data_IF_126879514329
#
_entry.id   IF_126879514329
#
_cell.length_a   1.000
_cell.length_b   1.000
_cell.length_c   1.000
_cell.angle_alpha   90.00
_cell.angle_beta   90.00
_cell.angle_gamma   90.00
#
_symmetry.space_group_name_H-M   'P 1'
#
loop_
_entity.id
_entity.type
_entity.pdbx_description
1 polymer ?
#
# COMPACT_ATOMS: atom_id res chain seq x y z
N UNK A 1 -16.30 15.16 22.79
CA UNK A 1 -16.47 14.35 21.46
C UNK A 1 -15.81 13.32 21.83
N UNK A 2 -16.70 12.32 21.91
CA UNK A 2 -15.40 10.50 21.44
C UNK A 2 -15.17 10.68 23.20
N UNK A 3 -15.75 11.08 24.08
CA UNK A 3 -15.50 10.83 25.51
C UNK A 3 -16.75 10.12 26.74
N UNK A 4 -18.40 10.74 26.20
CA UNK A 4 -19.44 10.49 26.42
C UNK A 4 -20.58 10.03 25.53
N UNK A 5 -21.44 9.01 25.93
CA UNK A 5 -22.57 9.39 25.17
C UNK A 5 -23.02 10.61 24.41
N UNK A 6 -23.71 10.60 23.25
CA UNK A 6 -24.36 12.06 22.48
C UNK A 6 -25.57 11.76 23.51
N UNK A 7 -26.01 13.10 24.07
CA UNK A 7 -27.39 13.29 25.01
C UNK A 7 -28.36 13.64 23.94
N UNK A 8 -28.22 14.30 22.95
CA UNK A 8 -29.46 14.32 21.46
C UNK A 8 -28.74 13.37 20.38
N UNK A 9 -29.46 12.95 19.77
CA UNK A 9 -29.04 11.74 18.81
C UNK A 9 -30.11 11.27 18.01
N UNK A 10 -29.95 11.37 16.19
CA UNK A 10 -30.96 9.96 15.93
C UNK A 10 -29.93 9.54 15.04
N UNK A 11 -30.93 8.14 13.88
CA UNK A 11 -29.84 7.66 13.28
C UNK A 11 -30.44 7.71 11.87
N UNK A 12 -29.42 7.40 10.53
CA UNK A 12 -29.92 7.90 9.50
C UNK A 12 -30.81 7.01 8.93
N UNK A 13 -31.45 7.27 7.82
CA UNK A 13 -32.08 6.13 7.37
C UNK A 13 -31.16 5.08 6.37
N UNK A 14 -31.51 4.62 5.27
CA UNK A 14 -30.42 3.39 4.77
C UNK A 14 -29.72 4.61 3.24
N UNK A 15 -30.67 5.79 3.08
CA UNK A 15 -30.18 6.56 1.77
C UNK A 15 -29.34 7.30 2.98
N UNK A 16 -29.32 7.36 3.91
CA UNK A 16 -28.21 8.33 5.09
C UNK A 16 -29.20 9.61 5.38
N UNK A 17 -30.42 9.60 4.84
CA UNK A 17 -30.99 10.92 5.05
C UNK A 17 -31.71 11.11 7.19
N UNK A 18 -31.48 11.89 7.67
CA UNK A 18 -31.78 12.37 9.18
C UNK A 18 -32.27 13.30 9.73
N UNK A 19 -33.40 13.29 10.53
CA UNK A 19 -34.02 14.44 11.24
C UNK A 19 -33.69 14.37 12.78
N UNK A 20 -33.59 15.94 13.40
CA UNK A 20 -33.01 15.60 14.58
C UNK A 20 -34.45 16.95 14.75
N UNK A 21 -35.54 16.34 16.13
CA UNK A 21 -37.00 17.27 15.96
C UNK A 21 -36.52 17.82 17.92
N UNK A 22 -37.29 18.84 18.03
CA UNK A 22 -37.69 19.22 19.15
C UNK A 22 -36.78 20.16 19.98
N UNK A 23 -35.52 20.27 19.15
CA UNK A 23 -34.45 20.98 19.14
C UNK A 23 -34.99 22.69 19.88
N UNK A 24 -33.74 23.00 21.08
CA UNK A 24 -34.45 24.77 21.79
C UNK A 24 -33.61 25.22 20.75
N UNK A 25 -33.89 25.96 20.45
CA UNK A 25 -32.82 27.35 19.46
C UNK A 25 -31.94 27.51 20.20
N UNK A 26 -30.33 27.80 20.20
CA UNK A 26 -28.93 27.34 20.47
C UNK A 26 -27.81 26.97 19.40
N UNK A 27 -26.95 27.05 19.93
CA UNK A 27 -25.79 26.85 18.75
C UNK A 27 -25.28 25.75 19.36
N UNK A 28 -25.86 24.96 17.89
CA UNK A 28 -25.01 22.90 17.92
C UNK A 28 -23.95 23.06 17.08
N UNK A 29 -23.16 22.09 18.01
CA UNK A 29 -22.47 21.10 17.37
C UNK A 29 -22.31 19.65 16.73
N UNK A 30 -22.44 19.61 15.61
CA UNK A 30 -23.25 18.59 14.49
C UNK A 30 -21.89 18.04 14.47
N UNK A 31 -22.25 16.23 14.44
CA UNK A 31 -21.47 15.13 14.12
C UNK A 31 -22.25 14.30 13.54
N UNK A 32 -21.57 13.60 12.70
CA UNK A 32 -22.06 11.58 11.86
C UNK A 32 -20.87 11.36 13.20
N UNK A 33 -21.64 9.61 13.07
CA UNK A 33 -21.14 8.80 14.09
C UNK A 33 -21.45 7.46 13.17
N UNK A 34 -20.28 6.61 12.45
CA UNK A 34 -20.63 5.60 12.08
C UNK A 34 -19.42 4.53 12.66
N UNK A 35 -20.37 4.10 13.71
CA UNK A 35 -19.80 2.97 14.90
C UNK A 35 -20.05 1.36 14.12
N UNK A 36 -19.63 0.78 15.37
CA UNK A 36 -18.88 -0.53 15.11
C UNK A 36 -19.96 -1.43 16.32
N UNK A 37 -19.56 -0.33 17.58
CA UNK A 37 -20.12 -0.48 19.09
C UNK A 37 -21.75 -0.59 19.52
N UNK A 38 -21.98 0.13 18.64
CA UNK A 38 -23.30 0.49 18.95
C UNK A 38 -23.59 0.91 20.31
N UNK A 39 -22.82 1.78 20.90
CA UNK A 39 -22.81 2.62 22.44
C UNK A 39 -22.50 3.90 22.25
N UNK A 40 -22.55 4.35 21.48
CA UNK A 40 -22.96 6.01 20.61
C UNK A 40 -21.55 7.14 21.20
N UNK A 41 -20.38 6.00 21.08
CA UNK A 41 -19.41 6.99 21.75
C UNK A 41 -18.16 6.55 20.53
N UNK A 42 -17.61 7.87 20.30
CA UNK A 42 -16.95 7.46 19.35
C UNK A 42 -15.30 6.70 19.78
N UNK A 43 -15.08 5.82 18.59
CA UNK A 43 -13.93 5.07 18.98
C UNK A 43 -12.77 5.13 17.69
N UNK A 44 -12.03 6.03 17.59
CA UNK A 44 -11.09 6.12 16.63
C UNK A 44 -10.78 4.95 15.82
N UNK A 45 -10.12 3.71 16.82
CA UNK A 45 -10.01 2.35 16.44
C UNK A 45 -10.43 2.02 15.21
N UNK A 46 -12.04 2.09 15.15
CA UNK A 46 -13.22 1.49 14.76
C UNK A 46 -13.83 1.91 13.95
N UNK A 47 -14.34 3.17 14.76
CA UNK A 47 -15.12 4.05 13.75
C UNK A 47 -14.93 5.25 12.70
N UNK A 48 -15.97 5.30 11.66
CA UNK A 48 -15.90 6.67 11.14
C UNK A 48 -16.55 8.03 11.87
N UNK A 49 -15.72 9.23 11.43
CA UNK A 49 -16.55 10.19 11.87
C UNK A 49 -16.73 11.38 11.31
N UNK A 50 -17.54 11.92 11.33
CA UNK A 50 -18.08 13.24 10.22
C UNK A 50 -18.19 14.59 11.31
N UNK A 51 -17.69 15.91 11.08
CA UNK A 51 -18.34 17.15 11.77
C UNK A 51 -18.80 17.80 10.90
N UNK A 52 -19.24 19.21 11.42
CA UNK A 52 -19.27 20.56 10.74
C UNK A 52 -18.05 21.29 11.09
N UNK A 53 -17.66 22.04 10.38
CA UNK A 53 -16.29 23.04 10.52
C UNK A 53 -17.27 24.33 11.50
N UNK A 54 -17.76 24.34 11.33
CA UNK A 54 -18.67 25.98 11.97
C UNK A 54 -20.11 25.28 13.04
N UNK A 55 -20.60 25.77 14.03
CA UNK A 55 -21.67 25.17 14.94
C UNK A 55 -22.71 25.81 14.21
N UNK A 56 -23.63 25.18 14.25
CA UNK A 56 -24.73 25.50 13.64
C UNK A 56 -25.98 26.06 15.10
N UNK A 57 -26.21 27.35 14.46
CA UNK A 57 -26.88 28.56 15.13
C UNK A 57 -28.16 27.67 14.61
N UNK A 58 -29.29 27.29 15.31
CA UNK A 58 -30.86 27.01 15.00
C UNK A 58 -31.79 28.00 16.07
N UNK A 59 -32.05 29.25 14.99
CA UNK A 59 -32.77 30.46 15.33
C UNK A 59 -34.14 29.45 14.62
N UNK A 60 -34.48 28.94 13.78
CA UNK A 60 -35.38 28.80 12.63
C UNK A 60 -35.21 26.94 12.42
N UNK A 61 -36.12 26.42 11.53
CA UNK A 61 -35.72 25.03 11.15
C UNK A 61 -34.25 25.36 9.73
N UNK A 62 -33.40 24.42 10.05
CA UNK A 62 -32.32 24.21 8.71
C UNK A 62 -32.90 22.89 8.34
N UNK A 63 -32.25 23.20 7.18
CA UNK A 63 -32.47 21.58 5.93
C UNK A 63 -30.63 21.78 5.31
N UNK A 64 -30.30 20.76 4.65
CA UNK A 64 -29.07 20.68 4.24
C UNK A 64 -28.27 20.72 5.00
N UNK A 65 -28.25 20.17 6.09
CA UNK A 65 -27.06 19.63 7.17
C UNK A 65 -26.20 19.02 7.03
N UNK A 66 -25.27 18.84 5.97
CA UNK A 66 -25.29 17.64 4.88
C UNK A 66 -23.43 17.13 5.72
N UNK A 67 -23.19 15.75 6.55
CA UNK A 67 -21.93 15.71 6.67
C UNK A 67 -21.20 14.51 5.79
N UNK A 68 -20.00 14.45 5.75
CA UNK A 68 -19.25 13.44 5.43
C UNK A 68 -18.09 12.82 6.43
N UNK A 69 -18.37 11.37 6.63
CA UNK A 69 -17.69 10.68 7.62
C UNK A 69 -16.34 10.27 6.72
N UNK A 70 -15.47 9.55 7.67
CA UNK A 70 -14.23 9.67 7.34
C UNK A 70 -13.45 8.77 8.75
N UNK A 71 -12.41 7.83 8.51
CA UNK A 71 -11.89 6.93 9.13
C UNK A 71 -10.63 8.05 9.30
N UNK A 72 -10.43 8.56 10.77
CA UNK A 72 -9.26 9.33 11.30
C UNK A 72 -7.66 8.19 11.58
N UNK A 73 -6.52 8.72 11.14
CA UNK A 73 -5.68 7.68 11.55
C UNK A 73 -5.68 7.55 12.81
N UNK A 74 -5.04 6.65 13.57
CA UNK A 74 -4.70 6.64 15.02
C UNK A 74 -4.14 8.03 16.07
N UNK A 75 -4.66 8.34 16.63
CA UNK A 75 -3.76 9.22 17.34
C UNK A 75 -2.58 8.82 18.37
N UNK A 76 -2.79 7.13 18.79
CA UNK A 76 -2.03 6.43 20.03
C UNK A 76 -1.14 5.68 18.83
N UNK A 77 -0.32 5.15 18.41
CA UNK A 77 0.92 4.13 18.20
C UNK A 77 0.13 3.13 18.94
N UNK A 78 -0.22 1.94 18.31
CA UNK A 78 0.17 0.53 18.96
C UNK A 78 0.11 -0.80 17.96
N UNK A 79 1.28 -1.67 18.33
CA UNK A 79 1.28 -2.92 17.70
C UNK A 79 -0.05 -3.39 18.09
N UNK A 80 -0.77 -3.89 16.78
CA UNK A 80 -2.34 -4.54 16.66
C UNK A 80 -1.80 -6.16 17.32
N UNK A 81 -0.59 -6.57 16.44
CA UNK A 81 -0.13 -7.64 16.70
C UNK A 81 1.08 -7.88 16.02
N UNK A 82 1.67 -9.19 16.74
CA UNK A 82 2.69 -9.41 16.88
C UNK A 82 3.08 -10.88 16.97
N UNK A 83 4.24 -11.54 15.93
CA UNK A 83 3.97 -12.89 15.84
C UNK A 83 5.57 -13.14 15.70
N UNK A 84 5.85 -14.29 16.59
CA UNK A 84 7.57 -15.32 16.24
C UNK A 84 6.83 -16.37 14.77
N UNK A 85 7.16 -16.22 13.48
CA UNK A 85 6.55 -17.06 12.68
C UNK A 85 7.67 -18.11 12.56
N UNK A 86 7.16 -19.42 12.17
CA UNK A 86 7.48 -20.74 12.23
C UNK A 86 8.67 -20.69 11.04
N UNK A 87 9.41 -19.81 10.06
CA UNK A 87 10.42 -19.57 9.80
C UNK A 87 11.55 -18.72 10.41
N UNK A 88 11.13 -18.22 11.66
CA UNK A 88 11.64 -17.56 12.74
C UNK A 88 12.02 -16.30 12.35
N UNK A 89 11.27 -15.88 11.58
CA UNK A 89 11.03 -13.95 11.59
C UNK A 89 9.91 -13.57 12.76
N UNK A 90 10.30 -12.46 12.83
CA UNK A 90 9.40 -11.48 13.64
C UNK A 90 8.55 -10.60 12.61
N UNK A 91 7.03 -10.98 12.91
CA UNK A 91 6.03 -9.89 12.29
C UNK A 91 5.58 -9.12 13.06
N UNK A 92 5.20 -7.85 12.86
CA UNK A 92 4.44 -6.63 13.30
C UNK A 92 3.37 -6.12 12.43
N UNK A 93 2.18 -6.06 13.37
CA UNK A 93 1.29 -5.36 12.48
C UNK A 93 0.43 -3.96 13.33
N UNK A 94 0.92 -2.74 12.21
CA UNK A 94 0.60 -1.47 13.27
C UNK A 94 -0.83 -0.75 13.19
N UNK A 95 -1.35 0.14 13.71
CA UNK A 95 -2.31 0.68 13.59
C UNK A 95 -2.42 1.89 13.23
N UNK A 96 -1.02 2.34 12.54
CA UNK A 96 -1.01 3.68 11.72
C UNK A 96 0.71 3.01 10.69
N UNK A 97 -0.05 4.33 9.79
CA UNK A 97 1.19 3.85 8.77
C UNK A 97 2.58 5.38 9.27
N UNK A 98 3.47 4.68 9.38
CA UNK A 98 5.04 5.32 9.59
C UNK A 98 5.51 5.97 8.57
N UNK A 99 5.69 7.08 9.11
CA UNK A 99 6.38 8.31 7.95
C UNK A 99 7.91 7.39 7.65
N UNK A 100 9.00 7.51 8.93
CA UNK A 100 10.83 7.35 9.12
C UNK A 100 11.08 6.57 9.66
N UNK A 101 10.42 5.24 9.64
CA UNK A 101 10.38 4.53 10.90
C UNK A 101 11.62 4.07 10.51
N UNK A 102 12.31 4.09 11.89
CA UNK A 102 13.56 3.07 12.18
C UNK A 102 13.70 2.00 13.58
N UNK A 103 13.69 1.11 13.49
CA UNK A 103 13.64 -0.47 13.93
C UNK A 103 15.04 -0.42 14.45
N UNK A 104 15.03 -0.94 16.03
CA UNK A 104 16.27 -1.66 16.78
C UNK A 104 15.96 -2.72 17.55
N UNK A 105 17.05 -3.53 17.42
CA UNK A 105 16.36 -4.63 18.52
C UNK A 105 17.75 -4.23 19.75
N UNK A 106 17.04 -3.85 20.64
CA UNK A 106 17.60 -3.62 22.00
C UNK A 106 18.39 -4.35 23.07
N UNK A 107 18.06 -5.60 22.64
CA UNK A 107 18.06 -6.73 23.66
C UNK A 107 17.87 -7.82 22.87
N UNK A 108 19.05 -9.53 22.37
CA UNK A 108 20.38 -8.80 23.07
C UNK A 108 21.11 -8.04 21.91
N UNK A 109 21.38 -6.55 22.02
CA UNK A 109 22.15 -5.83 21.52
C UNK A 109 22.74 -6.04 19.53
N UNK A 110 23.72 -7.61 20.45
CA UNK A 110 24.30 -8.21 19.45
C UNK A 110 23.36 -8.50 17.99
N UNK A 111 22.27 -8.92 18.27
CA UNK A 111 21.41 -9.07 17.40
C UNK A 111 21.21 -7.97 15.93
N UNK A 112 21.53 -6.52 16.94
CA UNK A 112 20.96 -5.59 15.64
C UNK A 112 21.87 -5.35 14.60
N UNK A 113 22.95 -5.05 14.91
CA UNK A 113 23.47 -5.58 13.39
C UNK A 113 23.64 -5.97 11.87
N UNK A 114 22.76 -6.98 12.95
CA UNK A 114 23.19 -8.38 11.39
C UNK A 114 21.16 -8.74 10.83
N UNK A 115 20.33 -7.92 11.56
CA UNK A 115 18.78 -7.80 11.39
C UNK A 115 18.76 -7.31 10.01
N UNK A 116 17.96 -7.78 9.07
CA UNK A 116 17.02 -7.49 8.04
C UNK A 116 15.67 -6.91 8.15
N UNK A 117 15.28 -5.53 8.24
CA UNK A 117 13.64 -5.11 8.09
C UNK A 117 13.26 -4.99 7.23
N UNK A 118 12.18 -5.51 6.48
CA UNK A 118 11.21 -4.60 5.43
C UNK A 118 9.81 -4.61 6.08
N UNK A 119 9.38 -3.01 5.64
CA UNK A 119 7.83 -2.77 5.89
C UNK A 119 7.21 -3.17 4.58
N UNK A 120 6.15 -3.31 4.56
CA UNK A 120 5.15 -3.77 3.57
C UNK A 120 4.94 -2.13 2.69
N UNK A 121 4.40 -2.05 1.51
CA UNK A 121 4.37 -0.50 1.08
C UNK A 121 3.43 0.62 1.90
N UNK A 122 2.80 0.32 2.77
CA UNK A 122 2.12 1.78 3.27
C UNK A 122 2.58 1.57 4.45
N UNK A 123 4.18 0.73 4.86
CA UNK A 123 4.51 1.12 6.35
C UNK A 123 4.10 1.24 7.47
N UNK A 124 2.87 0.36 7.79
CA UNK A 124 2.03 -0.50 8.27
C UNK A 124 2.15 -1.82 8.90
N UNK A 125 2.86 -2.09 8.79
CA UNK A 125 3.41 -3.66 9.00
C UNK A 125 4.89 -3.98 8.41
N UNK A 126 5.82 -4.60 9.76
CA UNK A 126 6.98 -4.97 8.95
C UNK A 126 7.23 -6.48 9.20
N UNK A 127 8.10 -7.32 8.69
CA UNK A 127 9.09 -8.23 9.00
C UNK A 127 10.56 -8.07 9.40
N UNK A 128 11.02 -8.71 10.72
CA UNK A 128 12.58 -8.58 10.79
C UNK A 128 12.99 -10.16 10.36
N UNK A 129 14.18 -10.19 10.27
CA UNK A 129 14.89 -11.44 9.84
C UNK A 129 16.23 -11.39 10.62
N UNK A 130 16.21 -12.35 11.62
CA UNK A 130 17.57 -12.81 12.40
C UNK A 130 18.54 -13.85 12.08
N UNK A 131 19.75 -13.45 12.05
CA UNK A 131 20.80 -14.34 11.59
C UNK A 131 21.08 -15.40 12.78
N UNK A 132 20.97 -14.96 13.51
CA UNK A 132 20.89 -16.07 14.74
C UNK A 132 19.38 -15.91 15.54
N UNK A 133 18.97 -17.27 16.13
CA UNK A 133 17.68 -17.72 16.98
C UNK A 133 18.20 -18.62 18.30
N UNK A 134 18.93 -18.12 18.78
CA UNK A 134 19.80 -18.85 19.66
C UNK A 134 18.98 -17.86 20.93
N UNK A 135 18.13 -17.38 21.07
CA UNK A 135 17.54 -15.95 21.91
C UNK A 135 16.82 -16.59 22.30
N UNK A 136 16.28 -16.55 24.25
CA UNK A 136 15.24 -17.06 24.48
C UNK A 136 14.07 -16.13 24.53
N UNK A 137 14.58 -14.15 24.27
CA UNK A 137 13.26 -13.08 23.58
C UNK A 137 14.45 -12.28 23.38
N UNK A 138 13.57 -11.80 22.98
CA UNK A 138 14.00 -10.33 21.95
C UNK A 138 13.51 -8.83 22.16
N UNK A 139 13.80 -8.06 22.33
CA UNK A 139 13.23 -6.55 22.71
C UNK A 139 13.29 -5.64 20.95
N UNK A 140 12.63 -5.20 20.61
CA UNK A 140 12.75 -4.45 19.18
C UNK A 140 12.14 -3.02 19.84
N UNK A 141 12.77 -2.25 19.69
CA UNK A 141 12.09 -0.64 19.63
C UNK A 141 12.18 -0.14 17.82
N UNK A 142 10.72 0.98 18.22
CA UNK A 142 10.03 1.25 17.23
C UNK A 142 10.23 2.56 17.53
N UNK A 143 10.85 3.61 16.10
CA UNK A 143 10.82 5.13 16.24
C UNK A 143 10.41 5.58 15.02
N UNK A 144 9.26 6.53 14.75
CA UNK A 144 9.51 7.22 13.61
C UNK A 144 9.61 8.80 14.01
N UNK A 145 9.66 9.17 12.81
CA UNK A 145 10.53 10.88 12.69
C UNK A 145 11.42 11.09 14.16
N UNK A 146 12.64 10.15 14.43
CA UNK A 146 13.22 10.27 15.83
C UNK A 146 12.41 10.26 17.08
N UNK A 147 11.26 10.06 17.26
CA UNK A 147 10.58 9.71 18.36
C UNK A 147 10.05 8.26 18.69
N UNK A 148 10.23 7.92 19.52
CA UNK A 148 10.51 6.53 20.73
C UNK A 148 8.38 6.06 20.48
N UNK A 149 8.36 4.96 19.66
CA UNK A 149 6.80 4.63 19.70
C UNK A 149 6.47 3.61 20.50
N UNK A 150 7.33 2.77 20.21
CA UNK A 150 6.71 1.32 21.07
C UNK A 150 8.08 0.60 21.47
N UNK A 151 8.43 -0.68 22.49
CA UNK A 151 9.26 -1.64 22.45
C UNK A 151 7.97 -2.64 22.80
N UNK A 152 9.08 -4.00 22.06
CA UNK A 152 7.90 -4.70 21.76
C UNK A 152 8.76 -6.12 22.31
N UNK A 153 8.35 -6.67 22.97
CA UNK A 153 9.26 -8.26 23.18
C UNK A 153 8.50 -9.27 22.58
N UNK A 154 9.21 -10.30 21.94
CA UNK A 154 9.13 -11.48 21.57
C UNK A 154 9.74 -12.35 22.07
N UNK A 155 8.85 -13.68 22.65
CA UNK A 155 9.68 -14.52 23.81
C UNK A 155 9.75 -16.00 22.56
N UNK A 156 10.44 -17.12 22.48
CA UNK A 156 10.35 -17.91 22.03
C UNK A 156 10.15 -18.92 23.14
N UNK A 157 9.22 -20.04 22.24
CA UNK A 157 8.72 -21.20 22.95
C UNK A 157 9.98 -22.41 23.69
N UNK A 158 10.00 -22.78 24.55
CA UNK A 158 11.12 -24.38 24.82
C UNK A 158 10.82 -25.19 23.49
N UNK A 159 9.86 -25.12 22.71
CA UNK A 159 9.70 -26.31 21.76
C UNK A 159 9.68 -25.52 20.44
N UNK A 160 9.74 -24.45 20.24
CA UNK A 160 9.74 -23.93 18.56
C UNK A 160 10.92 -24.24 17.78
N UNK A 161 10.58 -24.97 16.88
CA UNK A 161 11.34 -25.45 15.75
C UNK A 161 10.92 -24.57 14.56
N UNK A 162 11.54 -24.59 13.66
CA UNK A 162 11.71 -23.27 12.54
C UNK A 162 12.24 -24.24 11.18
N UNK A 163 10.86 -24.14 10.47
CA UNK A 163 10.71 -24.85 9.25
C UNK A 163 10.94 -23.56 8.12
N UNK A 164 12.09 -23.78 7.53
CA UNK A 164 12.97 -22.49 6.84
C UNK A 164 13.08 -23.15 4.90
N UNK A 165 11.85 -23.09 4.63
CA UNK A 165 11.91 -23.43 3.08
C UNK A 165 12.01 -22.23 2.16
N UNK A 166 12.72 -22.14 1.34
CA UNK A 166 13.05 -21.40 0.15
C UNK A 166 11.75 -21.36 -0.89
N UNK A 167 10.59 -20.15 -1.31
CA UNK A 167 9.82 -20.27 -1.87
C UNK A 167 10.25 -18.63 -2.95
N UNK A 168 10.31 -19.24 -3.94
CA UNK A 168 9.77 -17.62 -4.82
C UNK A 168 8.60 -17.74 -5.33
N UNK A 169 8.02 -16.92 -5.31
CA UNK A 169 7.31 -15.79 -6.51
C UNK A 169 7.89 -15.14 -7.52
N UNK A 170 6.82 -14.52 -8.63
CA UNK A 170 7.23 -14.37 -9.94
C UNK A 170 6.28 -12.90 -10.07
N UNK A 171 7.06 -12.16 -10.95
CA UNK A 171 6.27 -11.02 -11.33
C UNK A 171 5.18 -11.24 -12.60
N UNK A 172 5.14 -12.26 -13.22
CA UNK A 172 4.50 -13.34 -14.15
C UNK A 172 2.83 -12.78 -14.52
N UNK A 173 2.14 -12.20 -15.64
CA UNK A 173 1.14 -11.79 -16.03
C UNK A 173 0.37 -13.05 -16.28
N UNK A 174 -0.16 -14.28 -15.06
CA UNK A 174 -0.62 -15.05 -15.76
C UNK A 174 0.32 -16.43 -16.19
N UNK A 175 0.48 -16.73 -17.44
CA UNK A 175 2.04 -17.29 -18.20
C UNK A 175 2.50 -16.22 -18.97
N UNK A 176 2.47 -15.31 -18.90
CA UNK A 176 3.20 -13.66 -19.40
C UNK A 176 3.92 -13.01 -18.80
N UNK A 177 5.08 -12.82 -19.45
CA UNK A 177 6.10 -11.83 -18.69
C UNK A 177 5.65 -10.49 -19.76
N UNK A 178 5.68 -9.39 -19.02
CA UNK A 178 5.47 -8.22 -19.68
C UNK A 178 6.84 -7.72 -20.53
N UNK A 179 6.61 -7.40 -21.05
CA UNK A 179 8.09 -7.30 -22.12
C UNK A 179 8.54 -5.68 -21.53
N UNK A 180 8.14 -4.73 -20.97
CA UNK A 180 8.92 -3.77 -20.43
C UNK A 180 9.29 -3.93 -18.50
N UNK A 181 9.15 -4.88 -18.23
CA UNK A 181 9.28 -5.44 -17.00
C UNK A 181 10.49 -6.45 -16.85
N UNK A 182 11.36 -6.45 -16.55
CA UNK A 182 12.06 -7.70 -16.17
C UNK A 182 11.35 -8.75 -15.58
N UNK A 183 11.97 -10.04 -15.51
CA UNK A 183 11.31 -11.31 -14.56
C UNK A 183 11.83 -11.11 -13.55
N UNK A 184 11.16 -10.86 -12.53
CA UNK A 184 11.78 -10.83 -10.68
C UNK A 184 11.26 -12.05 -10.29
N UNK A 185 12.26 -12.64 -9.27
CA UNK A 185 11.72 -13.65 -8.36
C UNK A 185 11.73 -13.19 -6.79
N UNK A 186 10.90 -13.06 -6.19
CA UNK A 186 10.79 -12.38 -4.99
C UNK A 186 10.49 -13.43 -4.03
N UNK A 187 11.25 -14.08 -2.84
CA UNK A 187 11.86 -14.91 -1.71
C UNK A 187 11.28 -14.23 -0.75
N UNK A 188 10.44 -15.76 0.12
CA UNK A 188 9.88 -15.38 1.10
C UNK A 188 11.00 -15.12 2.28
N UNK A 189 12.58 -15.48 1.90
CA UNK A 189 13.37 -15.22 2.82
C UNK A 189 14.21 -14.70 1.98
N UNK A 190 15.49 -13.87 2.99
CA UNK A 190 16.61 -13.11 2.43
C UNK A 190 17.68 -14.05 2.06
N UNK A 191 18.04 -14.11 1.05
CA UNK A 191 19.00 -14.55 0.24
C UNK A 191 20.12 -14.33 0.19
N UNK A 192 21.25 -15.13 0.94
CA UNK A 192 22.36 -14.77 0.93
C UNK A 192 23.65 -15.22 -0.05
N UNK A 193 23.50 -16.36 -0.96
CA UNK A 193 24.20 -16.91 -1.65
C UNK A 193 23.39 -17.43 -3.06
N UNK A 194 23.67 -16.75 -4.16
CA UNK A 194 22.91 -17.57 -5.09
C UNK A 194 23.74 -18.93 -6.04
N UNK A 195 23.67 -19.80 -6.18
CA UNK A 195 24.77 -20.99 -7.37
C UNK A 195 24.26 -20.95 -8.57
N UNK A 196 24.69 -20.68 -9.26
CA UNK A 196 23.91 -20.64 -10.48
C UNK A 196 24.62 -22.17 -11.42
N UNK A 197 25.55 -22.48 -10.92
CA UNK A 197 26.68 -23.91 -11.21
C UNK A 197 25.63 -25.00 -11.91
N UNK A 198 24.34 -25.14 -11.44
CA UNK A 198 23.37 -26.21 -11.78
C UNK A 198 22.21 -25.46 -12.62
N UNK A 199 22.04 -24.67 -13.41
CA UNK A 199 21.21 -24.24 -13.86
C UNK A 199 20.80 -24.75 -14.97
N UNK A 200 19.90 -24.88 -15.71
CA UNK A 200 19.10 -25.65 -17.08
C UNK A 200 17.63 -24.56 -17.25
N UNK A 201 18.06 -24.11 -18.64
CA UNK A 201 17.32 -23.19 -19.56
C UNK A 201 16.90 -24.47 -20.16
N UNK A 202 15.57 -25.03 -20.06
CA UNK A 202 15.34 -26.11 -20.63
C UNK A 202 13.92 -25.45 -21.77
N UNK A 203 14.27 -25.35 -22.99
CA UNK A 203 13.58 -25.64 -24.38
C UNK A 203 14.19 -24.90 -25.34
N UNK A 204 14.74 -25.64 -26.57
CA UNK A 204 15.29 -25.49 -27.32
C UNK A 204 16.91 -24.52 -27.79
N UNK A 205 17.46 -25.55 -27.56
CA UNK A 205 18.89 -24.92 -27.75
C UNK A 205 19.68 -23.51 -27.45
N UNK A 206 19.34 -22.90 -26.21
CA UNK A 206 19.72 -21.62 -25.62
C UNK A 206 20.78 -21.95 -24.93
N UNK A 207 21.74 -21.19 -25.30
CA UNK A 207 23.29 -21.15 -25.12
C UNK A 207 23.09 -20.51 -23.10
N UNK A 208 23.80 -21.49 -22.10
CA UNK A 208 24.09 -21.08 -20.66
C UNK A 208 24.89 -19.84 -20.50
N UNK A 209 25.08 -19.06 -21.19
CA UNK A 209 25.74 -17.78 -21.54
C UNK A 209 24.51 -16.54 -21.26
N UNK A 210 24.60 -15.79 -20.83
CA UNK A 210 23.70 -14.51 -21.31
C UNK A 210 22.88 -14.26 -19.95
N UNK A 211 22.46 -15.34 -19.01
CA UNK A 211 21.30 -14.87 -18.21
C UNK A 211 22.71 -14.61 -16.66
N UNK A 212 21.93 -13.19 -16.52
CA UNK A 212 22.37 -12.46 -15.17
C UNK A 212 20.94 -12.64 -14.26
N UNK A 213 21.48 -12.56 -12.69
CA UNK A 213 20.58 -12.87 -11.92
C UNK A 213 21.18 -11.70 -10.35
N UNK A 214 20.18 -10.73 -10.05
CA UNK A 214 21.13 -9.67 -9.35
C UNK A 214 20.25 -9.67 -8.64
N UNK A 215 20.24 -9.46 -6.94
CA UNK A 215 19.94 -8.91 -6.05
C UNK A 215 19.21 -7.06 -6.97
N UNK A 216 17.57 -7.33 -6.45
CA UNK A 216 17.35 -5.68 -6.68
C UNK A 216 17.38 -4.31 -5.44
N UNK A 217 18.25 -3.62 -6.17
CA UNK A 217 18.90 -2.72 -5.03
C UNK A 217 17.78 -1.82 -4.17
N UNK A 218 16.16 -2.22 -3.81
CA UNK A 218 15.22 -1.29 -3.16
C UNK A 218 14.63 -2.85 -2.61
N UNK A 219 14.89 -3.73 -3.02
CA UNK A 219 14.35 -4.74 -2.46
C UNK A 219 15.18 -6.16 -2.39
N UNK A 220 15.36 -6.47 -0.68
CA UNK A 220 16.87 -7.42 -1.06
C UNK A 220 15.91 -8.96 -0.87
N UNK A 221 14.84 -9.12 -0.74
CA UNK A 221 13.82 -10.40 -1.11
C UNK A 221 14.21 -10.46 -2.66
N UNK A 222 14.44 -9.65 -3.55
CA UNK A 222 14.04 -9.27 -4.67
C UNK A 222 14.76 -9.72 -5.21
N UNK A 223 15.36 -10.55 -6.47
CA UNK A 223 15.66 -10.77 -7.86
C UNK A 223 15.56 -11.31 -8.86
N UNK A 224 16.74 -9.79 -9.80
CA UNK A 224 16.31 -9.60 -11.25
C UNK A 224 17.31 -10.74 -12.14
N UNK A 225 16.21 -11.12 -13.09
CA UNK A 225 16.57 -11.87 -14.29
C UNK A 225 16.66 -11.54 -15.58
N UNK A 226 17.60 -11.35 -15.74
CA UNK A 226 18.27 -10.59 -17.49
C UNK A 226 18.62 -11.69 -18.35
N UNK A 227 18.12 -11.12 -19.10
CA UNK A 227 18.44 -12.45 -20.65
C UNK A 227 17.56 -11.54 -21.55
N UNK A 228 18.19 -11.23 -23.05
CA UNK A 228 17.75 -10.95 -24.35
C UNK A 228 16.52 -11.84 -24.48
N UNK A 229 15.65 -11.63 -23.69
CA UNK A 229 14.29 -12.49 -24.35
C UNK A 229 13.43 -12.11 -25.66
N UNK A 230 13.16 -12.81 -26.41
CA UNK A 230 12.04 -12.48 -27.84
C UNK A 230 11.08 -12.97 -27.40
N UNK A 231 9.98 -12.07 -27.71
CA UNK A 231 8.36 -11.66 -27.93
C UNK A 231 8.07 -12.88 -28.70
N UNK A 232 6.95 -13.18 -27.92
CA UNK A 232 6.02 -14.47 -28.54
C UNK A 232 6.73 -15.68 -28.38
N UNK A 233 8.29 -15.60 -27.39
CA UNK A 233 9.04 -17.17 -27.52
C UNK A 233 8.12 -17.79 -25.90
N UNK A 234 8.03 -18.89 -25.78
CA UNK A 234 7.94 -19.79 -24.55
C UNK A 234 9.61 -19.78 -24.21
N UNK A 235 9.80 -19.82 -22.45
CA UNK A 235 10.90 -19.79 -22.11
C UNK A 235 10.43 -20.27 -20.63
N UNK A 236 11.63 -21.36 -20.32
CA UNK A 236 11.51 -22.47 -18.89
C UNK A 236 12.81 -22.49 -18.44
N UNK A 237 13.00 -21.55 -17.11
CA UNK A 237 13.80 -21.31 -16.21
C UNK A 237 13.93 -22.76 -15.14
N UNK A 238 14.69 -23.87 -15.60
CA UNK A 238 14.79 -24.49 -13.73
C UNK A 238 16.18 -24.22 -12.81
N UNK A 239 15.95 -24.22 -11.56
CA UNK A 239 16.78 -23.89 -10.55
C UNK A 239 17.04 -24.99 -9.79
N UNK A 240 18.17 -25.50 -9.36
CA UNK A 240 18.11 -26.88 -8.91
C UNK A 240 17.77 -26.49 -7.45
N UNK A 241 17.63 -27.80 -6.85
CA UNK A 241 17.94 -28.06 -4.81
C UNK A 241 19.32 -26.92 -4.81
N UNK A 242 19.14 -26.46 -3.59
CA UNK A 242 20.52 -24.91 -3.05
C UNK A 242 20.34 -23.73 -4.09
N UNK A 243 20.36 -23.88 -5.40
CA UNK A 243 21.14 -22.67 -6.22
C UNK A 243 20.32 -21.64 -5.49
N UNK A 244 19.41 -21.90 -4.60
CA UNK A 244 19.78 -20.03 -3.63
C UNK A 244 19.44 -20.70 -1.90
N UNK A 245 20.77 -20.34 -1.44
CA UNK A 245 20.99 -20.32 -0.33
C UNK A 245 20.23 -18.84 0.99
N UNK A 246 19.84 -19.29 1.64
CA UNK A 246 19.44 -18.28 2.65
C UNK A 246 19.63 -17.85 4.03
N UNK A 247 19.62 -17.44 4.83
CA UNK A 247 19.80 -17.40 5.88
C UNK A 247 19.51 -18.50 6.73
N UNK A 248 20.41 -18.37 7.50
CA UNK A 248 20.22 -19.72 8.44
C UNK A 248 20.69 -20.75 7.50
N UNK A 249 20.99 -20.77 6.88
CA UNK A 249 21.92 -21.83 5.51
C UNK A 249 20.32 -22.51 5.11
N UNK A 250 19.10 -22.06 4.74
CA UNK A 250 18.15 -22.49 4.20
C UNK A 250 18.27 -22.53 2.72
N UNK A 251 17.79 -23.52 2.10
CA UNK A 251 18.05 -23.88 0.69
C UNK A 251 16.61 -24.14 -0.32
N UNK A 252 16.53 -23.65 -1.00
CA UNK A 252 15.35 -24.40 -2.25
C UNK A 252 15.02 -25.62 -2.38
N UNK A 253 14.21 -25.89 -2.96
CA UNK A 253 13.85 -27.09 -3.71
C UNK A 253 14.07 -26.81 -4.98
N UNK A 254 14.21 -27.92 -5.74
CA UNK A 254 14.63 -27.37 -7.48
C UNK A 254 12.98 -26.88 -7.97
N UNK A 255 12.58 -25.85 -8.47
CA UNK A 255 11.39 -25.22 -9.14
C UNK A 255 11.74 -24.90 -10.41
N UNK A 256 10.39 -24.77 -11.21
CA UNK A 256 10.90 -24.02 -12.73
C UNK A 256 9.63 -23.08 -12.86
N UNK A 257 10.30 -22.02 -13.85
CA UNK A 257 9.37 -21.24 -13.90
C UNK A 257 9.48 -21.31 -15.50
N UNK A 258 8.01 -21.44 -15.86
CA UNK A 258 7.64 -21.25 -17.52
C UNK A 258 7.03 -20.10 -17.60
N UNK A 259 7.18 -19.10 -18.62
CA UNK A 259 6.47 -18.34 -19.58
C UNK A 259 6.76 -17.66 -20.86
N UNK A 260 5.73 -17.14 -21.32
CA UNK A 260 6.22 -16.25 -22.67
C UNK A 260 6.18 -14.44 -22.50
N UNK A 261 7.12 -14.32 -23.22
CA UNK A 261 7.43 -13.38 -23.06
C UNK A 261 6.44 -12.03 -24.26
N UNK A 262 5.60 -12.09 -23.62
CA UNK A 262 4.49 -10.92 -24.36
C UNK A 262 4.77 -9.97 -25.50
N UNK A 263 4.14 -9.90 -26.56
CA UNK A 263 4.42 -8.75 -27.52
C UNK A 263 3.85 -7.64 -27.04
N UNK A 264 5.07 -6.52 -27.45
CA UNK A 264 4.26 -5.19 -26.89
C UNK A 264 2.95 -5.09 -27.90
N UNK A 265 2.62 -5.34 -28.58
CA UNK A 265 1.39 -4.85 -29.36
C UNK A 265 -0.10 -5.26 -28.88
N UNK A 266 0.33 -5.78 -27.73
CA UNK A 266 -0.69 -5.99 -26.74
C UNK A 266 -0.63 -5.18 -25.65
N UNK A 267 -0.03 -4.22 -25.78
CA UNK A 267 -0.19 -3.03 -24.96
C UNK A 267 -0.44 -1.80 -25.38
N UNK A 268 -0.91 -0.71 -24.65
CA UNK A 268 -1.37 0.36 -25.74
C UNK A 268 -0.56 1.91 -24.29
N UNK A 269 -1.25 2.79 -24.99
CA UNK A 269 -0.13 3.98 -24.64
C UNK A 269 -1.54 4.61 -24.29
N UNK A 270 -1.65 5.89 -22.47
CA UNK A 270 -2.50 6.80 -21.95
C UNK A 270 -1.84 7.56 -21.98
N UNK A 271 -2.18 8.98 -23.52
CA UNK A 271 -1.70 10.30 -22.85
C UNK A 271 -3.01 11.24 -22.62
N UNK A 272 -2.97 11.52 -21.59
CA UNK A 272 -3.87 12.27 -20.32
C UNK A 272 -2.99 14.00 -20.69
N UNK A 273 -4.10 14.75 -21.83
CA UNK A 273 -3.95 16.34 -21.28
C UNK A 273 -4.38 16.97 -20.12
N UNK A 274 -4.17 17.52 -18.81
CA UNK A 274 -4.73 17.59 -17.73
C UNK A 274 -4.82 18.72 -17.18
N UNK A 275 -5.87 19.72 -17.26
CA UNK A 275 -6.39 21.02 -17.15
C UNK A 275 -6.71 21.19 -15.84
N UNK A 276 -6.05 22.19 -15.25
CA UNK A 276 -6.49 22.74 -13.88
C UNK A 276 -7.27 23.84 -13.24
N UNK A 277 -8.45 23.77 -12.85
CA UNK A 277 -9.30 25.25 -12.88
C UNK A 277 -8.23 26.01 -11.95
N UNK A 278 -8.08 25.26 -10.76
CA UNK A 278 -6.47 26.15 -9.85
C UNK A 278 -5.22 25.69 -9.80
N UNK A 279 -4.58 26.87 -10.30
CA UNK A 279 -2.89 26.95 -10.53
C UNK A 279 -1.93 26.87 -9.65
N UNK A 280 -1.32 26.40 -9.46
CA UNK A 280 -0.34 26.65 -8.17
C UNK A 280 -1.09 25.71 -6.93
N UNK A 281 -1.73 24.54 -6.70
CA UNK A 281 -2.40 23.98 -6.20
C UNK A 281 -1.89 22.37 -6.58
N UNK A 282 -1.43 21.45 -5.52
CA UNK A 282 -0.56 20.10 -5.70
C UNK A 282 -1.73 19.34 -5.77
N UNK A 283 -1.41 18.36 -6.78
CA UNK A 283 -2.85 17.10 -7.42
C UNK A 283 -2.24 16.19 -7.29
N UNK A 284 -2.47 15.11 -6.68
CA UNK A 284 -2.19 13.51 -7.10
C UNK A 284 -2.69 13.04 -8.20
N UNK A 285 -2.42 13.10 -9.21
CA UNK A 285 -3.41 11.81 -10.26
C UNK A 285 -2.94 10.61 -10.41
N UNK A 286 -4.34 10.02 -10.19
CA UNK A 286 -4.06 8.08 -10.02
C UNK A 286 -4.64 7.45 -11.31
N UNK A 287 -4.18 6.66 -11.75
CA UNK A 287 -4.91 6.01 -12.62
C UNK A 287 -5.21 4.46 -12.22
N UNK A 288 -6.09 3.88 -11.83
CA UNK A 288 -6.39 2.76 -11.39
C UNK A 288 -7.71 1.77 -12.48
N UNK A 289 -7.20 0.43 -12.34
CA UNK A 289 -8.06 -0.34 -13.07
C UNK A 289 -9.57 -0.86 -12.52
N UNK A 290 -9.92 -1.88 -13.11
CA UNK A 290 -11.06 -2.35 -12.45
C UNK A 290 -11.15 -2.81 -11.32
N UNK A 291 -10.44 -3.44 -10.92
CA UNK A 291 -10.38 -3.83 -9.16
C UNK A 291 -9.59 -2.55 -8.63
N UNK A 292 -9.83 -1.69 -8.66
CA UNK A 292 -9.63 -0.50 -8.21
C UNK A 292 -7.99 -0.12 -7.50
N UNK A 293 -7.41 -1.20 -8.17
CA UNK A 293 -5.97 -0.97 -8.14
C UNK A 293 -4.83 0.05 -8.75
N UNK A 294 -4.23 1.05 -7.98
CA UNK A 294 -3.16 2.21 -8.45
C UNK A 294 -2.66 1.92 -9.40
N UNK A 295 -2.85 1.39 -10.76
CA UNK A 295 -1.85 1.14 -11.64
C UNK A 295 -0.46 2.75 -11.73
N UNK A 296 -0.81 3.57 -11.93
CA UNK A 296 0.09 4.65 -11.98
C UNK A 296 -0.07 5.94 -11.07
N UNK A 297 0.81 6.51 -10.22
CA UNK A 297 0.66 7.53 -9.43
C UNK A 297 1.44 8.64 -10.16
N UNK A 298 1.01 10.00 -10.47
CA UNK A 298 1.79 11.32 -10.88
C UNK A 298 1.35 12.87 -9.61
N UNK A 299 2.43 13.05 -9.66
CA UNK A 299 1.72 14.73 -8.36
C UNK A 299 2.59 16.03 -9.66
N UNK A 300 1.34 16.73 -9.72
CA UNK A 300 1.58 17.86 -10.57
C UNK A 300 0.84 19.38 -10.07
N UNK A 301 1.05 20.23 -10.66
CA UNK A 301 0.85 21.71 -9.94
C UNK A 301 0.15 22.43 -10.55
N UNK A 302 0.19 22.24 -12.17
CA UNK A 302 -0.38 23.29 -13.33
C UNK A 302 -0.53 22.13 -14.26
N UNK A 303 -1.21 22.69 -15.74
CA UNK A 303 -1.82 21.75 -16.61
C UNK A 303 -0.60 21.16 -17.26
N UNK A 304 -1.02 20.02 -17.64
CA UNK A 304 0.43 19.32 -17.25
C UNK A 304 -0.14 18.23 -18.88
N UNK A 305 0.41 17.44 -19.52
CA UNK A 305 0.59 16.19 -20.38
C UNK A 305 1.22 15.05 -19.32
N UNK A 306 0.41 13.75 -19.24
CA UNK A 306 1.21 13.35 -18.49
C UNK A 306 0.63 11.45 -19.32
N UNK A 307 1.94 10.61 -19.82
CA UNK A 307 1.96 9.81 -20.94
C UNK A 307 2.26 8.55 -19.63
N UNK A 308 1.28 7.64 -19.89
CA UNK A 308 1.34 6.71 -19.50
C UNK A 308 1.61 5.28 -20.66
N UNK A 309 2.81 4.66 -20.57
CA UNK A 309 2.97 3.44 -21.92
C UNK A 309 3.10 1.84 -21.36
N UNK A 310 2.80 1.17 -22.20
CA UNK A 310 2.85 -0.15 -21.63
C UNK A 310 1.84 -0.75 -20.98
N UNK A 311 0.41 -0.01 -20.68
CA UNK A 311 -0.81 -0.25 -20.55
C UNK A 311 -1.36 -1.94 -20.63
N UNK A 312 -2.12 -2.79 -20.50
CA UNK A 312 -2.55 -3.57 -20.91
C UNK A 312 -4.18 -3.17 -21.36
N UNK A 313 -4.65 -4.00 -22.44
CA UNK A 313 -6.07 -3.26 -23.35
C UNK A 313 -7.29 -3.61 -21.66
N UNK A 314 -7.47 -2.82 -21.34
CA UNK A 314 -8.52 -2.82 -20.33
C UNK A 314 -9.40 -1.70 -20.15
N UNK A 315 -10.29 -1.45 -19.16
CA UNK A 315 -10.60 -0.32 -18.27
C UNK A 315 -9.50 0.36 -17.22
N UNK A 316 -9.76 0.97 -17.48
CA UNK A 316 -9.07 2.56 -16.45
C UNK A 316 -10.15 3.59 -16.03
N UNK A 317 -9.71 4.04 -14.82
CA UNK A 317 -10.54 5.28 -13.73
C UNK A 317 -9.37 6.31 -13.23
N UNK A 318 -9.79 7.65 -13.52
CA UNK A 318 -8.59 8.50 -13.34
C UNK A 318 -9.64 8.99 -11.66
N UNK A 319 -8.73 9.07 -10.84
CA UNK A 319 -9.26 9.88 -9.85
C UNK A 319 -7.80 10.95 -9.46
N UNK A 320 -8.14 11.81 -8.68
CA UNK A 320 -7.32 13.20 -8.55
C UNK A 320 -7.77 13.67 -6.93
N UNK A 321 -6.37 13.74 -6.51
CA UNK A 321 -6.68 14.01 -4.83
C UNK A 321 -6.19 15.39 -4.99
N UNK A 322 -6.39 16.34 -4.02
CA UNK A 322 -6.24 17.70 -3.76
C UNK A 322 -5.21 18.08 -3.00
N UNK A 323 -3.96 17.94 -3.16
CA UNK A 323 -2.72 17.61 -2.16
C UNK A 323 -3.10 18.82 -1.51
N UNK A 324 -3.56 19.42 -0.29
CA UNK A 324 -3.00 20.59 0.59
C UNK A 324 -2.10 21.06 0.85
N UNK A 325 -1.38 19.46 1.72
CA UNK A 325 0.22 19.56 2.59
C UNK A 325 1.45 19.31 1.60
N UNK A 326 1.12 19.21 0.07
CA UNK A 326 1.90 18.47 -0.42
C UNK A 326 3.24 17.80 -0.46
N UNK A 327 2.84 16.68 0.81
CA UNK A 327 3.36 15.66 0.86
C UNK A 327 3.42 14.05 -0.15
N UNK A 328 2.33 14.28 -1.83
CA UNK A 328 2.16 13.62 -2.41
C UNK A 328 1.40 12.18 -2.12
N UNK A 329 0.46 12.34 -1.03
CA UNK A 329 -0.09 11.74 -0.37
C UNK A 329 -1.66 12.00 0.14
N UNK A 330 -2.45 10.95 -0.15
CA UNK A 330 -4.07 11.23 0.35
C UNK A 330 -3.70 11.31 1.69
N UNK A 331 -3.90 12.65 2.55
CA UNK A 331 -4.22 12.77 3.47
C UNK A 331 -6.02 12.49 4.17
N UNK A 332 -5.92 11.92 5.07
CA UNK A 332 -7.43 11.87 6.01
C UNK A 332 -7.66 13.05 7.29
N UNK A 333 -8.74 12.89 7.36
CA UNK A 333 -8.98 14.34 8.55
C UNK A 333 -8.91 14.24 10.04
N UNK A 334 -8.99 15.24 10.97
CA UNK A 334 -8.70 15.22 12.22
C UNK A 334 -9.42 15.69 12.76
N UNK A 335 -10.74 15.25 13.75
CA UNK A 335 -11.78 15.42 14.13
C UNK A 335 -11.35 16.78 15.48
N UNK A 336 -10.09 16.47 16.66
CA UNK A 336 -10.02 17.69 17.12
C UNK A 336 -9.35 18.27 16.92
N UNK A 337 -8.62 18.79 16.07
CA UNK A 337 -8.09 19.99 14.71
C UNK A 337 -8.71 20.62 13.74
N UNK A 338 -9.84 19.72 13.66
CA UNK A 338 -11.38 20.38 13.01
C UNK A 338 -10.59 20.07 11.40
N UNK A 339 -9.92 19.15 11.13
CA UNK A 339 -9.14 19.34 9.89
C UNK A 339 -10.21 18.22 8.96
N UNK A 340 -10.71 18.35 7.68
CA UNK A 340 -11.45 17.51 6.63
C UNK A 340 -9.89 16.67 6.17
N UNK A 341 -11.10 15.41 5.54
CA UNK A 341 -10.09 14.81 4.55
C UNK A 341 -9.60 15.19 3.85
N UNK A 342 -8.45 15.17 2.40
CA UNK A 342 -8.21 15.77 1.45
C UNK A 342 -9.22 15.22 0.05
N UNK A 343 -10.01 16.31 -0.43
CA UNK A 343 -10.65 16.01 -1.54
C UNK A 343 -10.41 15.02 -2.59
N UNK A 344 -10.97 14.23 -2.97
CA UNK A 344 -10.60 13.32 -4.06
C UNK A 344 -11.93 13.67 -5.49
N UNK A 345 -11.31 14.20 -6.36
CA UNK A 345 -12.00 13.98 -7.76
C UNK A 345 -12.36 13.04 -8.65
N UNK A 346 -13.58 12.15 -9.21
CA UNK A 346 -13.15 11.05 -9.61
C UNK A 346 -13.70 11.29 -10.99
N UNK A 347 -12.93 10.85 -12.36
CA UNK A 347 -13.18 11.44 -13.42
C UNK A 347 -14.72 10.49 -13.86
N UNK A 348 -16.03 10.94 -14.24
CA UNK A 348 -16.45 10.42 -14.42
C UNK A 348 -16.76 9.17 -16.22
N UNK A 349 -15.46 9.59 -17.19
CA UNK A 349 -15.39 8.67 -17.61
C UNK A 349 -14.19 7.99 -17.83
N UNK A 350 -15.08 6.81 -18.09
CA UNK A 350 -14.10 5.74 -18.38
C UNK A 350 -13.15 5.47 -19.42
N UNK A 351 -11.91 5.49 -19.32
CA UNK A 351 -10.63 4.83 -20.07
C UNK A 351 -10.25 3.68 -20.20
N UNK A 352 -11.05 3.44 -21.82
CA UNK A 352 -10.80 2.19 -22.78
C UNK A 352 -9.43 1.78 -23.12
N UNK A 353 -8.60 1.08 -23.01
CA UNK A 353 -7.47 1.35 -23.57
C UNK A 353 -7.20 -0.16 -24.50
N UNK A 354 -6.79 0.21 -25.62
CA UNK A 354 -6.94 -1.35 -26.67
C UNK A 354 -5.26 -1.11 -26.83
N UNK A 355 -5.01 -2.66 -27.13
CA UNK A 355 -3.76 -3.29 -27.41
C UNK A 355 -3.22 -2.48 -29.38
N UNK A 356 -1.76 -2.14 -29.19
CA UNK A 356 -1.74 -1.43 -30.11
C UNK A 356 -1.90 0.41 -30.00
N UNK A 357 -2.60 0.93 -29.69
CA UNK A 357 -3.23 2.00 -29.58
C UNK A 357 -2.48 3.17 -28.81
N UNK A 358 -2.74 4.13 -28.93
CA UNK A 358 -1.99 5.46 -28.53
C UNK A 358 -3.57 6.52 -28.59
N UNK A 359 -3.74 6.34 -27.12
CA UNK A 359 -5.41 7.30 -26.67
C UNK A 359 -4.98 8.47 -26.50
N UNK A 360 -5.64 9.53 -26.80
CA UNK A 360 -5.11 10.62 -26.12
C UNK A 360 -6.65 11.08 -25.83
N UNK A 361 -6.81 11.74 -24.10
CA UNK A 361 -7.89 12.59 -23.49
C UNK A 361 -7.40 13.68 -22.73
N UNK A 362 -8.70 14.36 -22.92
CA UNK A 362 -8.07 15.66 -22.43
C UNK A 362 -9.14 15.57 -20.51
N UNK A 363 -8.56 15.71 -19.81
CA UNK A 363 -9.57 15.96 -18.41
C UNK A 363 -8.97 17.17 -17.89
N UNK A 364 -10.36 17.73 -17.25
CA UNK A 364 -10.73 19.19 -16.56
C UNK A 364 -10.28 18.93 -14.93
N UNK A 365 -9.64 19.02 -14.65
CA UNK A 365 -9.95 18.94 -12.73
C UNK A 365 -10.74 20.31 -12.50
N UNK A 366 -12.14 19.97 -12.07
CA UNK A 366 -12.75 21.91 -11.21
C UNK A 366 -12.07 22.15 -9.67
N UNK A 367 -12.64 23.20 -10.09
CA UNK A 367 -12.45 23.63 -8.58
C UNK A 367 -12.66 22.87 -7.36
N UNK A 368 -11.71 22.60 -6.33
CA UNK A 368 -11.84 22.01 -5.60
C UNK A 368 -13.19 22.05 -4.64
N UNK A 369 -14.52 21.44 -4.46
CA UNK A 369 -15.58 21.45 -3.84
C UNK A 369 -15.24 22.46 -2.37
N UNK A 370 -15.96 22.98 -2.06
CA UNK A 370 -15.96 23.99 -0.90
C UNK A 370 -16.12 22.90 0.41
N UNK A 371 -15.50 23.18 1.09
CA UNK A 371 -15.53 22.31 2.79
C UNK A 371 -17.60 22.70 2.82
N UNK A 372 -18.20 21.96 2.89
CA UNK A 372 -19.56 21.74 3.48
C UNK A 372 -19.99 22.59 4.85
#
# INVERSE_FOLDING_TARGET
FGKKKASIYTTTDSSGNYQLKNLRKDTYRVYALKEQSSDKIYQQATDEVGFLKDSVVLDQNKTNVNLEVFKEDASIFRVVDRKLNSDGSLLMSLNQKLRKPVVAIIEPAALDAAKLVKFNSTNDSLRIWLKDLTFDSVKVSINDEGKALDTIKFSRGKKDTYTRNIVASDNLEGEFLNPNKPLRLTFNLPIESVDLGGRRIIKKKIPRTGITITRDSLDFLTYVVRYPWVAKRKYEISFADGAFTGILASKNKAFNKSFTLNSRDNYGTLSLKVQTAEKGKQYILQVVNENEHIVSSSTFQNDTTLKFTNYKAGKYFVRVIYDHNKNGKWDTGNIKLRVYPEKVYNEAKELSIKANWDRNETITIPKEPGTI
#
